data_IF_024347436651
#
_entry.id   IF_024347436651
#
_cell.length_a   1.000
_cell.length_b   1.000
_cell.length_c   1.000
_cell.angle_alpha   90.00
_cell.angle_beta   90.00
_cell.angle_gamma   90.00
#
_symmetry.space_group_name_H-M   'P 1'
#
loop_
_entity.id
_entity.type
_entity.pdbx_description
1 polymer ?
#
# COMPACT_ATOMS: atom_id res chain seq x y z
N UNK A 1 -15.33 8.31 17.02
CA UNK A 1 -13.70 8.36 16.70
C UNK A 1 -12.72 9.07 17.04
N UNK A 2 -12.38 8.49 17.88
CA UNK A 2 -11.10 8.46 19.08
C UNK A 2 -9.89 9.45 17.71
N UNK A 3 -9.78 10.85 18.01
CA UNK A 3 -8.74 11.09 17.43
C UNK A 3 -7.33 10.76 18.40
N UNK A 4 -6.32 9.21 17.88
CA UNK A 4 -5.38 9.07 18.37
C UNK A 4 -4.50 9.73 19.21
N UNK A 5 -4.64 10.59 19.31
CA UNK A 5 -3.73 11.77 19.34
C UNK A 5 -2.65 11.83 18.63
N UNK A 6 -2.63 11.59 16.86
CA UNK A 6 -1.71 11.03 15.98
C UNK A 6 -1.83 12.76 15.77
N UNK A 7 -1.52 13.55 16.15
CA UNK A 7 -0.99 15.12 15.83
C UNK A 7 0.39 15.08 14.62
N UNK A 8 0.73 14.38 14.33
CA UNK A 8 2.14 14.32 13.24
C UNK A 8 1.56 13.61 12.51
N UNK A 9 1.14 12.72 11.75
CA UNK A 9 0.65 11.80 10.82
C UNK A 9 -0.37 13.23 10.30
N UNK A 10 0.14 13.42 8.44
CA UNK A 10 -0.25 14.07 7.11
C UNK A 10 -0.81 13.14 6.58
N UNK A 11 -2.48 13.31 6.63
CA UNK A 11 -3.51 12.77 5.20
C UNK A 11 -3.09 13.09 4.05
N UNK A 12 -2.37 12.26 2.97
CA UNK A 12 -2.57 12.25 1.90
C UNK A 12 -3.42 13.45 1.30
N UNK A 13 -5.04 13.81 1.84
CA UNK A 13 -5.54 14.66 1.52
C UNK A 13 -6.76 14.92 3.05
N UNK A 14 -7.16 15.69 2.89
CA UNK A 14 -8.33 16.14 4.30
C UNK A 14 -9.24 14.97 4.46
N UNK A 15 -9.85 14.38 5.43
CA UNK A 15 -10.67 14.07 5.56
C UNK A 15 -9.96 12.12 5.49
N UNK A 16 -9.24 12.09 4.36
CA UNK A 16 -8.60 10.89 4.82
C UNK A 16 -7.83 10.27 5.67
N UNK A 17 -7.69 8.71 5.66
CA UNK A 17 -6.98 8.22 6.56
C UNK A 17 -5.09 7.67 6.19
N UNK A 18 -5.41 7.88 4.92
CA UNK A 18 -3.97 7.41 4.29
C UNK A 18 -2.63 8.51 4.55
N UNK A 19 -1.68 7.65 4.86
CA UNK A 19 -0.05 9.00 4.83
C UNK A 19 0.46 8.49 4.34
N UNK A 20 1.58 9.06 3.66
CA UNK A 20 2.48 8.84 2.96
C UNK A 20 3.79 8.45 3.96
N UNK A 21 4.25 6.96 3.85
CA UNK A 21 5.45 6.37 4.53
C UNK A 21 6.68 7.13 4.36
N UNK A 22 6.81 8.59 3.67
CA UNK A 22 8.08 9.12 3.42
C UNK A 22 7.90 10.10 4.19
N UNK A 23 6.73 10.65 4.23
CA UNK A 23 6.27 11.66 5.31
C UNK A 23 5.96 11.57 6.82
N UNK A 24 6.29 9.96 7.08
CA UNK A 24 6.02 9.68 8.33
C UNK A 24 7.38 9.95 9.23
N UNK A 25 7.25 10.65 10.53
CA UNK A 25 8.67 11.31 11.45
C UNK A 25 7.94 9.56 12.37
N UNK A 26 9.56 9.86 13.13
CA UNK A 26 9.70 8.82 14.07
C UNK A 26 8.51 8.44 15.06
N UNK A 27 8.27 9.45 15.99
CA UNK A 27 6.78 9.91 16.90
C UNK A 27 5.92 9.08 16.23
N UNK A 28 5.48 9.97 15.30
CA UNK A 28 4.09 9.20 14.38
C UNK A 28 4.51 7.73 14.16
N UNK A 29 5.33 6.98 13.90
CA UNK A 29 5.20 5.94 13.62
C UNK A 29 5.72 5.20 14.75
N UNK A 30 6.27 5.11 15.56
CA UNK A 30 6.00 4.60 17.50
C UNK A 30 4.58 5.06 17.60
N UNK A 31 3.77 5.70 17.48
CA UNK A 31 2.65 5.65 17.71
C UNK A 31 1.90 4.86 17.14
N UNK A 32 1.68 4.48 15.94
CA UNK A 32 1.02 3.39 14.74
C UNK A 32 1.80 2.11 15.34
N UNK A 33 3.19 2.06 15.67
CA UNK A 33 3.52 0.68 16.15
C UNK A 33 3.05 0.07 17.40
N UNK A 34 2.88 1.00 18.60
CA UNK A 34 2.46 0.76 19.83
C UNK A 34 0.74 0.76 19.47
N UNK A 35 -0.19 0.67 18.58
CA UNK A 35 -1.09 0.53 18.75
C UNK A 35 -1.12 -0.85 17.60
N UNK A 36 -0.42 -1.27 17.05
CA UNK A 36 -0.98 -2.61 16.57
C UNK A 36 -0.20 -3.85 17.08
N UNK A 37 0.83 -3.00 18.19
CA UNK A 37 0.94 -4.46 19.32
C UNK A 37 0.21 -4.28 20.18
N UNK A 38 -0.52 -3.40 20.94
CA UNK A 38 -1.31 -3.31 21.80
C UNK A 38 -1.84 -4.69 22.52
N UNK A 39 -2.44 -5.61 21.77
CA UNK A 39 -3.16 -6.88 21.87
C UNK A 39 -2.19 -8.35 21.27
N UNK A 40 -1.13 -7.87 21.05
CA UNK A 40 -0.36 -8.97 20.68
C UNK A 40 0.77 -9.64 22.35
N UNK A 41 0.17 -10.98 22.38
CA UNK A 41 1.59 -11.54 23.05
C UNK A 41 2.58 -11.77 22.78
N UNK A 42 3.95 -11.07 22.79
CA UNK A 42 5.21 -11.54 22.66
C UNK A 42 6.06 -12.72 22.94
N UNK A 43 5.74 -13.86 23.23
CA UNK A 43 5.99 -14.75 23.19
C UNK A 43 5.45 -15.68 22.11
N UNK A 44 4.74 -15.52 21.30
CA UNK A 44 3.62 -16.36 20.24
C UNK A 44 3.49 -14.88 19.54
N UNK A 45 4.11 -14.00 18.81
CA UNK A 45 3.63 -12.84 18.08
C UNK A 45 3.76 -13.31 16.30
N UNK A 46 4.85 -14.31 16.30
CA UNK A 46 4.88 -14.54 14.59
C UNK A 46 2.88 -14.61 14.28
N UNK A 47 2.01 -15.57 14.72
CA UNK A 47 0.98 -15.49 14.07
C UNK A 47 -0.05 -14.55 14.15
N UNK A 48 -0.04 -13.55 14.96
CA UNK A 48 -0.68 -12.18 16.24
C UNK A 48 -0.45 -11.10 15.47
N UNK A 49 1.06 -10.92 14.84
CA UNK A 49 1.53 -9.59 13.74
C UNK A 49 0.07 -9.63 12.80
N UNK A 50 -0.13 -8.74 12.14
CA UNK A 50 -0.93 -8.57 10.90
C UNK A 50 0.11 -7.49 10.16
N UNK A 51 0.11 -7.54 8.89
CA UNK A 51 0.14 -6.86 7.98
C UNK A 51 -0.35 -5.31 8.01
N UNK A 52 0.70 -4.21 7.74
CA UNK A 52 0.30 -2.98 8.33
C UNK A 52 -1.13 -2.41 6.88
N UNK A 53 -2.22 -2.26 7.57
CA UNK A 53 -2.49 -1.52 6.76
C UNK A 53 -2.27 -0.49 5.60
N UNK A 54 -2.27 -0.79 4.57
CA UNK A 54 -1.74 0.37 3.10
C UNK A 54 -2.21 0.20 1.99
N UNK A 55 -1.21 0.52 0.85
CA UNK A 55 -1.44 0.12 -0.70
C UNK A 55 -0.84 1.09 -1.16
N UNK A 56 -1.07 1.17 -2.70
CA UNK A 56 -0.12 2.10 -3.69
C UNK A 56 -1.47 3.51 -3.62
N UNK A 57 -1.19 4.67 -4.00
CA UNK A 57 -1.84 5.90 -3.85
C UNK A 57 -1.55 6.12 -5.36
N UNK A 58 -2.39 6.77 -6.62
CA UNK A 58 -2.13 7.16 -8.18
C UNK A 58 -2.10 8.44 -7.75
N UNK A 59 -1.41 9.17 -8.17
CA UNK A 59 -1.64 10.87 -8.00
C UNK A 59 -1.44 11.59 -9.17
N UNK A 60 -2.04 12.39 -10.31
CA UNK A 60 -2.09 13.26 -11.06
C UNK A 60 -2.42 14.42 -10.75
N UNK A 61 -1.20 15.25 -10.73
CA UNK A 61 -1.29 16.78 -9.73
C UNK A 61 -1.96 16.82 -8.71
N UNK A 62 -2.81 17.30 -8.57
CA UNK A 62 -3.71 17.31 -7.22
C UNK A 62 -4.86 16.41 -7.01
N UNK A 63 -4.99 15.47 -8.29
CA UNK A 63 -6.18 14.49 -7.96
C UNK A 63 -5.85 13.15 -8.10
N UNK A 64 -6.18 12.95 -7.14
CA UNK A 64 -6.06 10.95 -6.59
C UNK A 64 -7.01 10.79 -7.46
N UNK A 65 -6.11 9.61 -8.52
CA UNK A 65 -6.94 8.70 -9.48
C UNK A 65 -7.47 7.19 -8.90
N UNK A 66 -6.63 7.07 -8.02
CA UNK A 66 -6.86 5.72 -7.45
C UNK A 66 -6.05 5.61 -5.82
N UNK A 67 -6.85 4.90 -4.59
CA UNK A 67 -6.60 4.69 -3.51
C UNK A 67 -6.92 3.48 -2.89
N UNK A 68 -6.48 2.87 -1.92
CA UNK A 68 -7.21 1.58 -1.34
C UNK A 68 -8.19 1.86 -0.54
N UNK A 69 -9.14 1.07 -0.50
CA UNK A 69 -10.46 1.34 -0.05
C UNK A 69 -10.70 0.95 1.59
N UNK A 70 -10.67 -0.58 1.44
CA UNK A 70 -10.26 -1.25 2.54
C UNK A 70 -9.72 -2.81 2.45
N UNK A 71 -9.37 -3.42 3.61
CA UNK A 71 -8.70 -4.45 3.14
C UNK A 71 -7.48 -4.88 2.21
N UNK A 72 -7.02 -4.02 2.13
CA UNK A 72 -5.47 -3.71 1.72
C UNK A 72 -4.56 -3.39 2.73
N UNK A 73 -3.45 -3.98 2.75
CA UNK A 73 -2.15 -3.78 3.76
C UNK A 73 -0.66 -3.83 2.77
N UNK A 74 0.42 -3.38 3.09
CA UNK A 74 1.39 -2.95 2.36
C UNK A 74 1.98 -4.14 1.15
N UNK A 75 1.69 -5.60 1.76
CA UNK A 75 1.88 -6.73 0.81
C UNK A 75 1.30 -6.65 -0.37
N UNK A 76 -0.09 -6.18 -0.38
CA UNK A 76 -0.61 -5.43 -1.83
C UNK A 76 -0.24 -4.87 -3.15
N UNK A 77 0.87 -3.96 -2.29
CA UNK A 77 1.71 -2.94 -3.09
C UNK A 77 2.78 -3.82 -4.52
N UNK A 78 2.81 -5.34 -3.90
CA UNK A 78 3.80 -6.00 -5.41
C UNK A 78 2.44 -6.62 -6.10
N UNK A 79 1.04 -6.23 -5.87
CA UNK A 79 0.36 -7.05 -7.13
C UNK A 79 0.47 -6.06 -8.14
N UNK A 80 0.75 -4.84 -8.20
CA UNK A 80 0.96 -3.90 -9.23
C UNK A 80 2.32 -4.02 -10.02
N UNK A 81 3.21 -4.88 -9.83
CA UNK A 81 4.59 -5.41 -10.21
C UNK A 81 4.22 -6.40 -11.76
N UNK A 82 2.84 -7.30 -11.41
CA UNK A 82 2.33 -7.59 -12.26
C UNK A 82 2.00 -7.10 -13.64
N UNK A 83 1.75 -5.63 -13.68
CA UNK A 83 1.34 -5.49 -14.28
C UNK A 83 2.01 -4.66 -15.51
N UNK A 84 4.30 -4.85 -14.80
CA UNK A 84 4.71 -5.04 -16.23
C UNK A 84 5.20 -5.68 -17.07
N UNK A 85 4.93 -7.36 -16.64
CA UNK A 85 4.67 -8.55 -17.45
C UNK A 85 3.67 -8.96 -18.34
N UNK A 86 2.20 -8.24 -17.83
CA UNK A 86 1.04 -8.47 -18.38
C UNK A 86 1.28 -8.20 -19.49
N UNK A 87 0.09 -8.99 -20.36
CA UNK A 87 -0.14 -9.39 -21.97
C UNK A 87 -0.30 -8.23 -22.73
N UNK A 88 -0.49 -7.47 -23.37
CA UNK A 88 -0.75 -6.37 -23.83
C UNK A 88 -2.66 -6.42 -24.74
N UNK A 89 -3.34 -5.31 -24.68
CA UNK A 89 -4.74 -5.64 -25.18
C UNK A 89 -5.76 -6.38 -23.80
N UNK A 90 -5.10 -7.33 -22.49
CA UNK A 90 -5.85 -7.80 -21.92
C UNK A 90 -5.84 -7.70 -20.50
N UNK A 91 -7.27 -7.34 -20.63
CA UNK A 91 -8.00 -7.09 -19.31
C UNK A 91 -7.85 -7.81 -18.04
N UNK A 92 -7.07 -7.58 -17.00
CA UNK A 92 -5.84 -8.21 -15.99
C UNK A 92 -6.99 -7.66 -14.37
N UNK A 93 -7.44 -8.35 -13.59
CA UNK A 93 -7.63 -8.22 -12.60
C UNK A 93 -6.78 -7.90 -11.27
N UNK A 94 -6.67 -6.39 -11.07
CA UNK A 94 -5.47 -6.10 -9.81
C UNK A 94 -6.10 -6.16 -8.26
N UNK A 95 -5.25 -6.71 -7.63
CA UNK A 95 -5.73 -6.42 -6.05
C UNK A 95 -5.41 -5.25 -5.62
N UNK A 96 -5.96 -3.92 -4.91
CA UNK A 96 -5.71 -3.24 -4.33
C UNK A 96 -6.10 -3.17 -2.84
N UNK A 97 -6.88 -4.10 -2.37
CA UNK A 97 -7.89 -3.91 -1.49
C UNK A 97 -9.39 -4.38 -2.22
N UNK A 98 -10.62 -4.01 -1.30
CA UNK A 98 -11.66 -4.21 -1.74
C UNK A 98 -12.02 -2.74 -1.53
N UNK A 99 -12.75 -1.96 -3.22
CA UNK A 99 -13.69 -2.86 -4.10
C UNK A 99 -11.54 -2.67 -4.86
N UNK A 100 -12.00 -3.94 -6.08
CA UNK A 100 -10.56 -4.16 -6.84
C UNK A 100 -10.73 -2.88 -8.12
N UNK A 101 -9.80 -3.54 -9.28
CA UNK A 101 -9.57 -2.53 -10.50
C UNK A 101 -9.41 -3.82 -11.47
N UNK A 102 -9.94 -3.63 -12.42
CA UNK A 102 -9.04 -3.94 -13.66
C UNK A 102 -8.26 -2.61 -14.18
N UNK A 103 -6.70 -3.39 -14.84
CA UNK A 103 -5.88 -3.06 -15.67
C UNK A 103 -5.49 -3.86 -17.00
N UNK A 104 -5.14 -2.94 -18.22
CA UNK A 104 -4.22 -3.35 -19.49
C UNK A 104 -3.40 -2.68 -20.03
N UNK A 105 -2.43 -2.98 -20.70
CA UNK A 105 -1.37 -2.30 -21.55
C UNK A 105 -1.95 -1.94 -22.58
N UNK A 106 -1.63 -1.15 -22.98
CA UNK A 106 -2.29 -0.98 -24.84
C UNK A 106 -1.44 0.42 -24.99
N UNK A 107 -0.68 0.95 -25.97
CA UNK A 107 0.08 1.07 -27.01
C UNK A 107 0.82 2.25 -26.23
N UNK A 108 1.63 1.50 -25.67
CA UNK A 108 2.39 2.80 -24.38
C UNK A 108 1.69 3.39 -23.10
N UNK A 109 0.46 2.81 -22.92
CA UNK A 109 -0.08 3.42 -21.75
C UNK A 109 -0.61 2.06 -20.88
N UNK A 110 -1.00 2.24 -19.42
CA UNK A 110 -1.62 1.74 -18.64
C UNK A 110 -2.78 2.24 -18.39
N UNK A 111 -3.90 1.15 -19.25
CA UNK A 111 -5.40 1.75 -18.92
C UNK A 111 -6.03 0.87 -17.66
N UNK A 112 -6.64 1.92 -16.76
CA UNK A 112 -7.65 1.42 -15.62
C UNK A 112 -8.77 1.46 -15.65
N UNK A 113 -9.78 0.40 -15.18
CA UNK A 113 -11.06 0.55 -14.83
C UNK A 113 -11.73 1.66 -13.54
N UNK A 114 -12.66 1.48 -14.00
CA UNK A 114 -13.10 2.17 -12.18
C UNK A 114 -13.28 0.98 -10.84
N UNK A 115 -13.60 1.44 -10.03
CA UNK A 115 -13.55 0.32 -8.96
C UNK A 115 -15.24 -0.61 -8.97
N UNK A 116 -14.92 -1.84 -8.86
CA UNK A 116 -15.78 -3.25 -8.86
C UNK A 116 -15.10 -3.78 -7.48
N UNK A 117 -16.44 -5.11 -7.41
CA UNK A 117 -16.76 -5.89 -6.65
C UNK A 117 -17.05 -7.38 -7.74
N UNK A 118 -17.09 -6.70 -8.72
CA UNK A 118 -18.11 -7.86 -10.19
C UNK A 118 -16.91 -8.67 -10.62
N UNK A 119 -16.87 -9.78 -10.78
CA UNK A 119 -16.38 -10.36 -11.74
C UNK A 119 -16.74 -9.77 -13.28
N UNK A 120 -16.08 -9.28 -14.29
CA UNK A 120 -16.39 -8.58 -15.54
C UNK A 120 -16.19 -9.23 -16.58
N UNK A 121 -16.99 -8.88 -17.12
CA UNK A 121 -16.13 -9.80 -18.57
C UNK A 121 -15.56 -7.99 -19.99
N UNK A 122 -14.26 -8.82 -20.26
CA UNK A 122 -14.00 -7.59 -20.80
C UNK A 122 -14.44 -6.67 -21.58
N UNK A 123 -15.58 -6.98 -22.47
CA UNK A 123 -16.56 -5.89 -22.93
C UNK A 123 -17.29 -5.07 -22.01
N UNK A 124 -17.66 -5.60 -21.04
CA UNK A 124 -18.31 -4.81 -20.05
C UNK A 124 -17.22 -3.54 -19.00
N UNK A 125 -15.65 -3.77 -19.16
CA UNK A 125 -14.88 -3.01 -18.46
C UNK A 125 -14.72 -1.84 -19.37
N UNK A 126 -14.77 -0.79 -18.67
CA UNK A 126 -14.20 0.69 -19.44
C UNK A 126 -12.89 1.46 -18.40
N UNK A 127 -12.66 1.92 -19.67
CA UNK A 127 -11.15 3.02 -19.01
C UNK A 127 -11.82 3.89 -18.45
N UNK A 128 -11.50 4.17 -17.36
CA UNK A 128 -11.69 5.49 -16.74
C UNK A 128 -10.52 6.54 -16.12
N UNK A 129 -9.25 6.15 -16.26
CA UNK A 129 -8.00 6.57 -16.54
C UNK A 129 -6.96 5.79 -17.46
N UNK A 130 -5.89 6.51 -17.24
CA UNK A 130 -4.87 5.93 -17.83
C UNK A 130 -3.11 6.55 -17.87
N UNK A 131 -2.37 6.13 -17.59
CA UNK A 131 -1.04 6.88 -17.10
C UNK A 131 0.01 6.22 -18.31
N UNK A 132 0.98 6.86 -18.14
CA UNK A 132 2.14 6.54 -19.50
C UNK A 132 2.94 4.94 -18.75
N UNK A 133 2.69 3.95 -19.64
CA UNK A 133 3.73 3.11 -19.31
C UNK A 133 5.13 3.20 -18.85
N UNK A 134 6.00 3.58 -19.32
CA UNK A 134 7.19 3.99 -18.99
C UNK A 134 7.64 4.92 -17.90
N UNK A 135 6.60 5.55 -17.55
CA UNK A 135 6.24 6.43 -16.36
C UNK A 135 6.11 5.61 -15.09
N UNK A 136 4.86 4.95 -15.24
CA UNK A 136 5.09 3.64 -14.13
C UNK A 136 5.31 2.72 -13.50
N UNK A 137 6.07 2.06 -14.60
CA UNK A 137 7.24 1.55 -14.60
C UNK A 137 8.16 1.71 -13.94
N UNK A 138 9.18 3.04 -14.12
CA UNK A 138 9.99 3.60 -13.50
C UNK A 138 9.38 4.08 -11.81
N UNK A 139 8.33 3.77 -11.38
CA UNK A 139 8.27 4.29 -10.10
C UNK A 139 8.01 2.97 -9.57
N UNK A 140 7.68 2.12 -10.51
CA UNK A 140 7.20 0.68 -9.61
C UNK A 140 8.46 -0.14 -9.47
N UNK A 141 9.59 0.45 -10.29
CA UNK A 141 11.18 -0.14 -9.83
C UNK A 141 11.76 0.35 -8.69
N UNK A 142 10.77 1.45 -8.26
CA UNK A 142 11.48 1.44 -6.76
C UNK A 142 10.50 0.97 -5.57
N UNK A 143 9.84 0.28 -5.97
CA UNK A 143 9.01 0.17 -5.03
C UNK A 143 9.16 -1.02 -3.98
N UNK A 144 10.05 -1.86 -4.32
CA UNK A 144 10.83 -2.79 -3.59
C UNK A 144 11.71 -1.85 -2.54
N UNK A 145 12.73 -1.04 -2.86
CA UNK A 145 13.32 -0.08 -2.30
C UNK A 145 12.76 0.59 -1.14
N UNK A 146 11.81 1.07 -1.41
CA UNK A 146 10.77 2.27 -0.92
C UNK A 146 9.84 1.14 0.57
N UNK A 147 9.59 0.41 -0.01
CA UNK A 147 9.19 -1.05 1.22
C UNK A 147 10.32 -1.05 2.19
N UNK A 148 11.46 -1.55 1.70
CA UNK A 148 12.56 -1.76 2.12
C UNK A 148 13.50 -0.72 3.47
N UNK A 149 12.66 0.04 2.21
CA UNK A 149 13.58 1.62 3.84
C UNK A 149 12.30 1.46 5.10
N UNK A 150 11.02 1.42 4.11
CA UNK A 150 10.36 1.73 5.30
C UNK A 150 9.51 0.72 6.43
N UNK A 151 10.08 -0.86 5.89
CA UNK A 151 11.05 -1.75 7.22
C UNK A 151 11.74 -1.51 8.08
N UNK A 152 12.79 -0.73 7.30
CA UNK A 152 14.12 -0.49 8.16
C UNK A 152 13.45 0.61 9.37
N UNK A 153 12.55 1.60 8.78
CA UNK A 153 12.12 2.45 9.90
C UNK A 153 11.10 1.81 10.88
N UNK A 154 10.69 1.03 10.69
CA UNK A 154 9.80 0.33 11.47
C UNK A 154 10.76 -0.69 12.62
N UNK A 155 11.64 -1.32 11.98
CA UNK A 155 12.91 -2.41 12.71
C UNK A 155 13.69 -0.93 13.77
N UNK A 156 14.13 -0.09 13.09
CA UNK A 156 14.64 1.06 14.19
C UNK A 156 13.35 1.16 15.54
N UNK A 157 12.40 1.64 15.04
CA UNK A 157 11.52 2.44 16.00
C UNK A 157 11.03 1.46 16.90
N UNK A 158 10.90 -0.03 16.89
CA UNK A 158 10.77 -1.31 17.47
C UNK A 158 12.53 -1.69 18.21
N UNK A 159 13.50 -1.51 17.47
CA UNK A 159 14.24 -1.78 18.55
C UNK A 159 15.10 -0.65 19.85
N UNK A 160 13.99 0.89 19.47
CA UNK A 160 14.22 2.05 20.27
C UNK A 160 13.49 1.85 21.59
N UNK A 161 11.80 0.95 21.04
CA UNK A 161 11.05 0.61 21.88
C UNK A 161 11.86 -0.65 23.39
N UNK A 162 12.48 -1.38 22.68
CA UNK A 162 13.58 -2.69 23.38
C UNK A 162 12.70 -3.90 23.16
N UNK A 163 12.16 -3.84 21.40
CA UNK A 163 11.62 -5.32 21.18
C UNK A 163 13.41 -6.23 20.44
N UNK A 164 13.72 -7.28 21.27
CA UNK A 164 14.69 -8.11 20.92
C UNK A 164 14.39 -8.77 19.03
N UNK A 165 13.33 -8.84 18.61
CA UNK A 165 13.13 -9.57 17.52
C UNK A 165 12.39 -8.43 16.11
N UNK A 166 12.73 -7.59 16.64
CA UNK A 166 12.55 -5.99 16.00
C UNK A 166 12.43 -6.19 14.17
N UNK A 167 13.37 -6.68 13.92
CA UNK A 167 13.50 -6.74 12.21
C UNK A 167 12.52 -8.08 11.48
N UNK A 168 12.22 -9.35 12.07
CA UNK A 168 11.48 -10.39 12.12
C UNK A 168 9.44 -9.80 11.96
N UNK A 169 9.74 -8.62 13.61
CA UNK A 169 8.28 -8.21 13.60
C UNK A 169 8.17 -6.95 12.62
N UNK A 170 9.56 -6.49 11.86
CA UNK A 170 9.24 -5.41 10.85
C UNK A 170 8.79 -5.72 9.87
N UNK A 171 9.49 -7.61 9.75
CA UNK A 171 9.95 -8.02 8.61
C UNK A 171 8.04 -8.32 7.86
N UNK A 172 7.31 -8.94 9.30
CA UNK A 172 5.94 -9.65 9.08
C UNK A 172 4.73 -8.26 8.80
N UNK A 173 5.01 -7.11 9.39
CA UNK A 173 4.50 -6.08 9.25
C UNK A 173 4.09 -5.31 8.03
N UNK A 174 5.40 -5.59 7.34
CA UNK A 174 5.61 -4.74 5.87
C UNK A 174 5.57 -6.26 4.46
N UNK A 175 5.39 -7.41 5.19
CA UNK A 175 5.91 -8.21 3.93
C UNK A 175 6.94 -8.39 3.27
N UNK A 176 7.96 -7.14 3.68
CA UNK A 176 9.52 -7.64 2.82
C UNK A 176 10.61 -7.91 3.75
#
# INVERSE_FOLDING_TARGET
MSDSSLGHLVAVKEGSFLVDIHSMDEDALSVVIEKELEEIELEEYENQIAKLAGGIIVIEGEVILQEPMCCSDMDSCRDWLAIVDSEEDTWIQLWIGHPWVFYRRREGKVEFSDYTNDMLEDDEIRVKWSIIEEDLVKELEQLDRELAIFKQKISNALIKKGFAEADNMATLMVGV
#
